data_IF_810900014738
#
_entry.id   IF_810900014738
#
_cell.length_a   1.000
_cell.length_b   1.000
_cell.length_c   1.000
_cell.angle_alpha   90.00
_cell.angle_beta   90.00
_cell.angle_gamma   90.00
#
_symmetry.space_group_name_H-M   'P 1'
#
loop_
_entity.id
_entity.type
_entity.pdbx_description
1 polymer ?
#
# COMPACT_ATOMS: atom_id res chain seq x y z
N UNK A 1 -11.06 -5.12 0.94
CA UNK A 1 -11.93 -4.00 1.05
C UNK A 1 -12.58 -3.89 2.03
N UNK A 2 -12.63 -2.84 2.76
CA UNK A 2 -13.24 -2.33 3.58
C UNK A 2 -14.48 -1.39 3.64
N UNK A 3 -14.60 -0.56 2.59
CA UNK A 3 -15.51 0.54 2.09
C UNK A 3 -14.40 0.90 0.55
N UNK A 4 -15.64 2.18 0.29
CA UNK A 4 -14.59 2.11 -0.84
C UNK A 4 -13.71 3.77 -0.87
N UNK A 5 -13.53 3.98 0.32
CA UNK A 5 -12.65 4.83 0.35
C UNK A 5 -10.73 3.93 0.93
N UNK A 6 -11.25 2.90 1.63
CA UNK A 6 -10.41 2.26 2.50
C UNK A 6 -10.13 0.73 1.74
N UNK A 7 -8.64 0.38 1.84
CA UNK A 7 -8.62 -1.04 1.59
C UNK A 7 -7.28 -1.69 2.82
N UNK A 8 -8.08 -2.99 2.82
CA UNK A 8 -6.45 -3.56 3.85
C UNK A 8 -5.89 -4.10 2.10
N UNK A 9 -4.51 -4.38 2.23
CA UNK A 9 -3.45 -4.82 1.55
C UNK A 9 -4.16 -4.25 0.12
N UNK A 10 -2.88 -4.26 -0.79
CA UNK A 10 -3.45 -3.90 -2.62
C UNK A 10 -2.03 -5.22 -3.03
N UNK A 11 -3.13 -6.64 -3.13
CA UNK A 11 -2.68 -7.87 -3.41
C UNK A 11 -2.53 -7.81 -5.45
N UNK A 12 -1.77 -8.74 -5.64
CA UNK A 12 -1.64 -8.88 -6.84
C UNK A 12 -3.29 -9.32 -7.95
N UNK A 13 -4.59 -9.71 -6.26
CA UNK A 13 -5.81 -10.13 -7.01
C UNK A 13 -6.50 -8.82 -7.15
N UNK A 14 -6.37 -7.74 -7.02
CA UNK A 14 -7.00 -6.51 -6.52
C UNK A 14 -8.22 -6.26 -7.54
N UNK A 15 -7.65 -6.26 -8.70
CA UNK A 15 -8.26 -5.64 -10.25
C UNK A 15 -9.37 -7.35 -10.55
N UNK A 16 -8.71 -8.43 -9.79
CA UNK A 16 -9.73 -9.39 -10.15
C UNK A 16 -10.89 -9.27 -8.95
N UNK A 17 -10.62 -8.96 -8.42
CA UNK A 17 -11.76 -8.62 -7.31
C UNK A 17 -12.38 -7.39 -7.55
N UNK A 18 -11.77 -6.30 -8.66
CA UNK A 18 -12.47 -5.29 -8.79
C UNK A 18 -13.61 -5.47 -9.98
N UNK A 19 -13.35 -6.45 -10.88
CA UNK A 19 -14.39 -6.49 -11.84
C UNK A 19 -14.89 -7.73 -11.53
N UNK A 20 -15.10 -8.60 -10.39
CA UNK A 20 -15.79 -9.53 -10.04
C UNK A 20 -16.91 -8.97 -9.21
N UNK A 21 -16.49 -8.30 -7.92
CA UNK A 21 -17.05 -7.38 -7.54
C UNK A 21 -17.71 -6.29 -7.44
N UNK A 22 -17.83 -6.10 -8.86
CA UNK A 22 -18.10 -4.83 -9.13
C UNK A 22 -18.11 -3.78 -8.60
N UNK A 23 -16.82 -3.36 -7.66
CA UNK A 23 -16.20 -2.49 -6.59
C UNK A 23 -15.49 -1.44 -7.64
N UNK A 24 -15.64 -0.24 -7.30
CA UNK A 24 -14.54 0.94 -7.88
C UNK A 24 -13.60 1.29 -6.96
N UNK A 25 -12.43 1.59 -7.45
CA UNK A 25 -11.15 1.82 -6.29
C UNK A 25 -10.88 3.16 -6.76
N UNK A 26 -11.77 4.11 -7.27
CA UNK A 26 -11.90 5.56 -7.55
C UNK A 26 -11.61 6.58 -6.37
N UNK A 27 -12.57 6.04 -5.49
CA UNK A 27 -12.83 6.52 -4.16
C UNK A 27 -11.70 6.45 -3.17
N UNK A 28 -10.57 5.46 -3.47
CA UNK A 28 -10.04 5.10 -2.55
C UNK A 28 -8.44 6.03 -2.13
N UNK A 29 -8.70 6.33 -0.60
CA UNK A 29 -7.96 7.08 0.39
C UNK A 29 -7.30 6.84 1.17
N UNK A 30 -7.37 5.24 1.88
CA UNK A 30 -6.59 5.07 2.30
C UNK A 30 -6.29 3.34 1.81
N UNK A 31 -5.32 3.05 2.44
CA UNK A 31 -3.97 1.86 1.64
C UNK A 31 -3.82 1.01 2.89
N UNK A 32 -4.29 0.45 4.08
CA UNK A 32 -3.73 -0.19 5.33
C UNK A 32 -3.01 -1.55 4.86
N UNK A 33 -1.98 -1.43 4.91
CA UNK A 33 -0.72 -2.57 4.96
C UNK A 33 -0.58 -3.36 6.17
N UNK A 34 -1.02 -5.02 6.03
CA UNK A 34 -0.41 -5.46 7.08
C UNK A 34 0.58 -5.70 7.65
N UNK A 35 1.03 -5.79 6.40
CA UNK A 35 2.74 -6.45 6.96
C UNK A 35 3.65 -6.30 4.94
N UNK A 36 4.52 -5.96 5.22
CA UNK A 36 5.24 -5.90 3.54
C UNK A 36 5.52 -6.72 3.55
N UNK A 37 4.85 -8.26 2.16
CA UNK A 37 5.43 -9.02 1.51
C UNK A 37 4.37 -8.79 0.10
N UNK A 38 4.90 -9.91 -0.66
CA UNK A 38 4.32 -9.70 -2.32
C UNK A 38 3.17 -9.42 -2.73
N UNK A 39 2.72 -10.51 -1.43
CA UNK A 39 1.00 -10.96 -1.72
C UNK A 39 0.25 -9.72 -1.05
N UNK A 40 0.58 -9.15 -0.34
CA UNK A 40 -0.08 -8.48 0.51
C UNK A 40 0.14 -6.82 -0.20
N UNK A 41 1.32 -6.61 -1.22
CA UNK A 41 1.68 -5.18 -1.60
C UNK A 41 2.27 -5.79 -2.74
N UNK A 42 1.67 -5.42 -3.60
CA UNK A 42 2.58 -5.53 -4.95
C UNK A 42 2.41 -4.41 -5.93
N UNK A 43 3.41 -3.85 -6.27
CA UNK A 43 3.83 -2.55 -6.80
C UNK A 43 3.58 -2.35 -7.77
N UNK A 44 3.83 -3.98 -9.11
CA UNK A 44 3.41 -3.49 -10.51
C UNK A 44 1.56 -3.77 -10.62
N UNK A 45 0.75 -4.14 -9.73
CA UNK A 45 -0.64 -3.88 -9.78
C UNK A 45 -0.83 -2.17 -9.40
N UNK A 46 -0.51 -1.94 -8.71
CA UNK A 46 -0.52 -0.32 -7.87
C UNK A 46 0.34 0.71 -8.99
N UNK A 47 1.35 0.18 -9.88
CA UNK A 47 2.05 0.73 -11.48
C UNK A 47 0.87 0.95 -12.12
N UNK A 48 0.43 -0.48 -12.69
CA UNK A 48 -1.02 -0.74 -13.75
C UNK A 48 -2.11 0.55 -13.87
N UNK A 49 -2.24 0.32 -12.14
CA UNK A 49 -3.78 1.41 -11.70
C UNK A 49 -3.43 2.45 -12.60
N UNK A 50 -2.25 3.33 -12.63
CA UNK A 50 -2.16 4.70 -13.12
C UNK A 50 -2.39 4.65 -14.63
N UNK A 51 -2.31 3.34 -15.22
CA UNK A 51 -3.19 3.34 -16.69
C UNK A 51 -4.43 3.18 -17.15
N UNK A 52 -5.44 2.57 -15.57
CA UNK A 52 -6.67 2.30 -15.47
C UNK A 52 -7.57 3.54 -15.97
N UNK A 53 -8.64 3.33 -16.21
CA UNK A 53 -9.50 3.80 -15.93
C UNK A 53 -10.77 3.59 -15.54
N UNK A 54 -11.48 4.36 -14.78
CA UNK A 54 -11.11 5.56 -13.88
C UNK A 54 -10.16 6.00 -13.07
N UNK A 55 -9.13 7.09 -13.25
CA UNK A 55 -8.25 7.60 -12.88
C UNK A 55 -8.64 7.78 -11.25
N UNK A 56 -7.99 7.50 -10.24
CA UNK A 56 -7.48 8.11 -8.25
C UNK A 56 -8.32 9.62 -8.63
N UNK A 57 -9.66 9.98 -7.52
CA UNK A 57 -9.93 10.59 -7.56
C UNK A 57 -9.20 11.78 -6.47
N UNK A 58 -8.69 11.47 -5.14
CA UNK A 58 -7.69 11.80 -4.73
C UNK A 58 -6.43 11.37 -4.20
N UNK A 59 -5.46 11.90 -3.06
CA UNK A 59 -4.30 11.00 -2.64
C UNK A 59 -4.79 10.21 -2.11
N UNK A 60 -3.52 9.20 -1.83
CA UNK A 60 -4.11 7.94 -1.19
C UNK A 60 -2.68 8.17 -0.41
N UNK A 61 -3.42 7.51 0.85
CA UNK A 61 -2.16 7.52 2.19
C UNK A 61 -2.42 5.58 2.16
N UNK A 62 -0.21 5.64 2.16
CA UNK A 62 -0.64 4.34 2.14
C UNK A 62 0.19 3.90 4.27
N UNK A 63 -0.76 3.27 4.49
CA UNK A 63 -0.87 3.66 6.59
C UNK A 63 -0.25 1.79 6.82
N UNK A 64 0.85 2.39 7.03
CA UNK A 64 2.03 1.21 7.32
C UNK A 64 3.10 1.29 8.46
N UNK A 65 4.08 0.16 8.99
CA UNK A 65 4.77 0.86 9.68
C UNK A 65 6.26 1.10 9.20
N UNK A 66 7.44 1.98 10.03
CA UNK A 66 8.18 2.55 9.12
C UNK A 66 9.26 1.79 8.67
N UNK A 67 9.22 0.33 8.78
CA UNK A 67 9.92 -0.59 7.88
C UNK A 67 9.86 -0.70 6.72
N UNK A 68 7.94 -1.09 6.59
CA UNK A 68 7.51 -0.77 5.52
C UNK A 68 7.12 0.41 4.89
N UNK A 69 7.33 1.91 5.18
CA UNK A 69 7.39 2.88 4.21
C UNK A 69 8.81 3.16 3.79
N UNK A 70 9.98 2.29 4.41
CA UNK A 70 11.04 2.43 3.79
C UNK A 70 11.36 1.68 2.47
N UNK A 71 10.93 0.28 2.76
CA UNK A 71 10.91 -0.69 1.59
C UNK A 71 10.11 0.19 0.08
N UNK A 72 9.04 0.43 0.66
CA UNK A 72 8.12 0.98 -0.29
C UNK A 72 8.56 2.15 -1.17
N UNK A 73 8.98 2.95 -0.04
CA UNK A 73 9.93 4.44 -0.82
C UNK A 73 10.64 3.93 -2.23
N UNK A 74 11.58 2.71 -1.53
CA UNK A 74 13.01 2.04 -2.67
C UNK A 74 11.84 2.05 -3.32
N UNK A 75 11.01 0.73 -3.40
CA UNK A 75 10.38 0.67 -5.00
C UNK A 75 9.57 1.84 -5.60
N UNK A 76 9.06 2.63 -4.93
CA UNK A 76 9.08 3.88 -6.00
C UNK A 76 9.62 4.37 -6.43
N UNK A 77 10.91 4.60 -6.12
CA UNK A 77 11.92 5.48 -6.82
C UNK A 77 12.61 4.56 -7.92
N UNK A 78 12.69 3.25 -7.60
CA UNK A 78 12.97 1.96 -8.56
C UNK A 78 12.14 2.02 -9.40
N UNK A 79 11.06 2.00 -9.37
CA UNK A 79 9.83 1.64 -10.36
C UNK A 79 9.32 2.87 -10.71
N UNK A 80 10.05 3.36 -12.35
CA UNK A 80 9.89 4.53 -13.08
C UNK A 80 10.05 3.88 -14.41
N UNK A 81 9.63 4.82 -15.50
CA UNK A 81 9.98 4.75 -16.67
C UNK A 81 11.07 4.69 -17.04
N UNK A 82 12.27 3.94 -17.33
CA UNK A 82 13.30 3.74 -17.69
C UNK A 82 13.78 4.01 -19.05
N UNK A 83 12.92 4.59 -20.06
CA UNK A 83 13.19 4.46 -21.60
C UNK A 83 12.92 6.46 -21.68
N UNK A 84 12.42 7.41 -21.09
CA UNK A 84 12.43 8.66 -21.23
C UNK A 84 13.52 9.39 -20.07
N UNK A 85 14.18 10.79 -20.82
CA UNK A 85 14.54 11.98 -19.94
C UNK A 85 13.77 11.84 -18.67
N UNK A 86 12.85 12.57 -18.73
CA UNK A 86 11.65 12.73 -17.81
C UNK A 86 10.57 11.77 -17.21
N UNK A 87 10.98 10.94 -17.03
CA UNK A 87 10.26 9.70 -16.44
C UNK A 87 8.63 9.93 -15.41
N UNK A 88 7.91 9.78 -16.26
CA UNK A 88 6.76 9.68 -15.13
C UNK A 88 6.42 9.03 -14.11
N UNK A 89 6.26 10.06 -12.93
CA UNK A 89 5.64 9.38 -11.68
C UNK A 89 4.45 8.52 -11.05
N UNK A 90 5.05 7.53 -11.64
CA UNK A 90 3.56 6.27 -11.52
C UNK A 90 2.72 6.73 -10.11
N UNK A 91 3.57 6.63 -9.25
CA UNK A 91 3.27 6.84 -7.61
C UNK A 91 3.31 8.38 -7.13
N UNK A 92 2.80 9.36 -7.96
CA UNK A 92 2.82 11.05 -7.68
C UNK A 92 1.47 11.42 -6.57
N UNK A 93 0.23 10.48 -6.64
CA UNK A 93 -0.61 10.15 -6.14
C UNK A 93 -0.88 9.70 -4.18
N UNK A 94 0.40 8.95 -4.63
CA UNK A 94 0.62 8.13 -3.06
C UNK A 94 1.37 9.04 -1.92
N UNK A 95 1.28 8.90 -0.96
CA UNK A 95 1.66 9.16 0.52
C UNK A 95 1.76 8.04 1.43
N UNK A 96 2.88 8.28 2.48
CA UNK A 96 3.03 7.38 3.46
C UNK A 96 2.19 7.84 4.81
N UNK A 97 2.01 7.20 5.58
CA UNK A 97 1.77 7.28 7.04
C UNK A 97 2.41 6.14 7.91
N UNK A 98 3.22 6.60 9.12
CA UNK A 98 3.88 5.34 9.78
C UNK A 98 2.86 5.36 10.77
N UNK A 99 2.69 3.92 11.23
CA UNK A 99 1.71 3.76 12.69
C UNK A 99 2.46 3.22 13.39
N UNK A 100 2.45 3.17 14.72
CA UNK A 100 3.30 2.65 15.67
C UNK A 100 1.75 1.60 16.37
N UNK A 101 2.53 0.12 16.81
CA UNK A 101 1.42 -0.32 17.40
C UNK A 101 0.73 -0.26 18.94
N UNK A 102 -0.03 -0.24 18.92
CA UNK A 102 -1.13 -0.31 20.55
C UNK A 102 -1.74 1.99 20.23
N UNK A 103 -1.46 2.32 19.35
CA UNK A 103 -1.54 3.48 19.08
C UNK A 103 -2.85 3.62 18.41
N UNK A 104 -3.91 4.34 19.09
CA UNK A 104 -5.27 5.20 18.03
C UNK A 104 -4.75 5.92 17.24
N UNK A 105 -4.85 6.04 15.74
CA UNK A 105 -4.96 6.93 14.54
C UNK A 105 -6.43 7.25 13.65
N UNK A 106 -6.14 8.25 13.41
CA UNK A 106 -7.63 9.13 12.57
C UNK A 106 -6.82 9.69 11.09
N UNK A 107 -7.41 8.70 10.21
CA UNK A 107 -7.45 9.04 8.77
C UNK A 107 -8.35 9.09 7.72
N UNK A 108 -9.13 10.39 7.51
CA UNK A 108 -10.17 10.28 6.93
C UNK A 108 -11.08 9.80 7.71
N UNK A 109 -12.14 8.85 7.14
CA UNK A 109 -13.09 8.56 8.19
C UNK A 109 -12.98 7.62 8.54
N UNK A 110 -11.64 7.16 8.29
CA UNK A 110 -11.08 5.80 9.17
C UNK A 110 -10.96 5.93 10.65
N UNK A 111 -10.81 5.04 11.81
CA UNK A 111 -10.19 5.17 12.76
C UNK A 111 -9.17 3.94 12.79
N UNK A 112 -8.09 3.67 13.46
CA UNK A 112 -7.67 2.62 13.20
C UNK A 112 -6.69 2.54 14.63
N UNK A 113 -6.13 1.20 15.31
CA UNK A 113 -5.08 0.67 16.23
C UNK A 113 -4.88 -0.24 15.41
N UNK A 114 -3.38 -0.23 14.94
CA UNK A 114 -2.77 -1.65 15.12
C UNK A 114 -2.51 -2.32 16.02
N UNK A 115 -1.90 -3.53 16.15
CA UNK A 115 -2.05 -4.16 16.64
C UNK A 115 -0.44 -4.71 16.31
N UNK A 116 0.18 -5.69 17.02
CA UNK A 116 1.69 -6.89 16.85
C UNK A 116 0.79 -7.89 15.94
N UNK A 117 1.51 -8.66 15.24
CA UNK A 117 1.11 -10.08 14.63
C UNK A 117 2.27 -11.04 14.95
N UNK A 118 2.52 -12.33 14.79
CA UNK A 118 3.08 -12.94 15.19
C UNK A 118 3.97 -13.48 13.74
N UNK A 119 3.45 -13.37 12.96
CA UNK A 119 3.75 -13.11 11.19
C UNK A 119 4.94 -11.88 10.93
N UNK A 120 6.01 -12.54 10.13
CA UNK A 120 7.49 -11.83 10.08
C UNK A 120 7.07 -11.28 8.23
N UNK A 121 7.63 -10.11 8.20
CA UNK A 121 7.96 -9.41 6.92
C UNK A 121 9.00 -8.97 6.54
N UNK A 122 9.22 -8.51 5.18
CA UNK A 122 10.43 -8.18 4.59
C UNK A 122 11.28 -6.74 5.16
N UNK A 123 12.00 -6.71 5.49
CA UNK A 123 12.86 -5.12 5.85
C UNK A 123 14.45 -5.37 6.66
N UNK A 124 14.90 -4.62 6.14
CA UNK A 124 16.01 -4.11 7.35
C UNK A 124 15.77 -3.39 9.09
N UNK A 125 16.38 -4.50 9.84
CA UNK A 125 15.95 -4.66 11.12
C UNK A 125 14.99 -5.90 12.25
N UNK A 126 14.48 -6.52 10.69
CA UNK A 126 13.66 -7.77 11.18
C UNK A 126 14.87 -8.81 11.22
N UNK A 127 14.97 -9.53 12.63
CA UNK A 127 16.49 -10.15 13.25
C UNK A 127 15.15 -11.17 13.08
N UNK A 128 15.96 -12.31 11.54
CA UNK A 128 15.75 -13.88 11.85
C UNK A 128 16.65 -14.71 12.82
N UNK A 129 15.97 -14.62 13.82
CA UNK A 129 16.68 -15.39 15.43
C UNK A 129 16.23 -14.39 16.53
N UNK A 130 15.48 -15.20 17.75
CA UNK A 130 15.38 -16.54 18.05
C UNK A 130 14.25 -17.36 17.91
N UNK A 131 14.62 -18.57 17.53
CA UNK A 131 13.80 -19.26 17.44
C UNK A 131 14.27 -20.24 18.51
N UNK A 132 13.65 -21.12 19.54
CA UNK A 132 13.78 -21.50 20.98
C UNK A 132 14.98 -21.11 22.11
#
# INVERSE_FOLDING_TARGET
MIDEYNIIDFSPDVFHQVLNCRISLKKIRNILLTHFHEDHFNIMEMGARMCAIPRLEDMVMVICSAPAAEQIAILFERFKDHNQENPFNYFQKYQFATVEPFQTYHFHNLEETPILSSHHSYGIGWNRGNGT
#
